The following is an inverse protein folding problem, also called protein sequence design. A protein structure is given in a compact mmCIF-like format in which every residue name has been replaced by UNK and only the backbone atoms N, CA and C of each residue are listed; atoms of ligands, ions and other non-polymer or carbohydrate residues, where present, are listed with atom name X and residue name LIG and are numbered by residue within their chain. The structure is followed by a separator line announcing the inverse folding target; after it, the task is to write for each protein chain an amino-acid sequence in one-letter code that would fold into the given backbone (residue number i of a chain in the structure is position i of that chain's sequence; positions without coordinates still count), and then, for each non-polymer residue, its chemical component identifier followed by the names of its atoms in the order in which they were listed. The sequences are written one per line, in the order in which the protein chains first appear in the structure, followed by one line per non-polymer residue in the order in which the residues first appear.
data_IF_619938231015
#
_entry.id   IF_619938231015
#
_cell.length_a   1.000
_cell.length_b   1.000
_cell.length_c   1.000
_cell.angle_alpha   90.00
_cell.angle_beta   90.00
_cell.angle_gamma   90.00
#
_symmetry.space_group_name_H-M   'P 1'
#
loop_
_entity.id
_entity.type
_entity.pdbx_description
1 polymer ?
#
# COMPACT_ATOMS: atom_id res chain seq x y z
N UNK A 1 6.30 -17.15 -12.45
CA UNK A 1 7.10 -16.79 -11.71
C UNK A 1 6.11 -16.27 -10.19
N UNK A 2 6.75 -17.20 -8.96
CA UNK A 2 6.25 -16.47 -7.50
C UNK A 2 7.35 -15.51 -6.99
N UNK A 3 6.45 -14.50 -6.48
CA UNK A 3 7.27 -13.65 -5.62
C UNK A 3 7.06 -14.20 -4.06
N UNK A 4 8.04 -13.93 -3.43
CA UNK A 4 8.09 -14.68 -2.03
C UNK A 4 8.55 -13.55 -0.85
N UNK A 5 8.08 -13.09 0.12
CA UNK A 5 8.41 -12.22 0.94
C UNK A 5 8.28 -12.71 2.27
N UNK A 6 9.33 -12.45 3.14
CA UNK A 6 9.56 -12.97 4.49
C UNK A 6 9.67 -11.62 5.30
N UNK A 7 9.04 -10.78 5.86
CA UNK A 7 9.18 -9.21 6.45
C UNK A 7 9.32 -9.15 7.71
N UNK A 8 9.85 -8.28 8.32
CA UNK A 8 9.36 -8.08 10.39
C UNK A 8 8.32 -7.19 9.85
N UNK A 9 8.32 -6.85 8.92
CA UNK A 9 6.20 -5.95 8.49
C UNK A 9 5.40 -6.49 8.26
N UNK A 10 4.12 -6.72 8.62
CA UNK A 10 2.92 -7.36 8.34
C UNK A 10 2.29 -6.96 6.77
N UNK A 11 1.55 -7.19 6.25
CA UNK A 11 0.57 -6.77 5.33
C UNK A 11 -0.41 -5.69 5.75
N UNK A 12 -1.11 -5.85 6.77
CA UNK A 12 -2.81 -5.39 7.04
C UNK A 12 -2.24 -3.80 7.41
N UNK A 13 -1.15 -3.73 8.21
CA UNK A 13 -0.76 -2.44 8.11
C UNK A 13 -0.21 -1.66 6.97
N UNK A 14 -1.16 -0.22 6.65
CA UNK A 14 -0.84 0.55 5.37
C UNK A 14 1.11 0.94 5.42
N UNK A 15 1.80 1.35 6.07
CA UNK A 15 3.15 1.81 6.21
C UNK A 15 4.13 0.36 6.47
N UNK A 16 3.58 -0.73 7.13
CA UNK A 16 4.27 -2.19 6.86
C UNK A 16 3.83 -3.09 5.44
N UNK A 17 3.06 -2.58 4.86
CA UNK A 17 2.61 -3.53 3.99
C UNK A 17 3.49 -2.94 2.79
N UNK A 18 3.04 -1.16 2.82
CA UNK A 18 3.83 -0.75 2.01
C UNK A 18 5.22 -0.91 1.91
N UNK A 19 5.88 -1.09 3.27
CA UNK A 19 7.30 -1.29 3.22
C UNK A 19 8.00 -2.65 2.79
N UNK A 20 7.06 -3.57 2.85
CA UNK A 20 7.11 -4.87 2.41
C UNK A 20 7.19 -5.18 0.92
N UNK A 21 6.40 -4.67 0.41
CA UNK A 21 5.98 -4.58 -1.00
C UNK A 21 7.19 -3.89 -2.25
N UNK A 22 7.36 -2.98 -1.32
CA UNK A 22 8.60 -1.35 -1.93
C UNK A 22 9.71 -2.75 -3.12
N UNK A 23 10.44 -3.41 -2.31
CA UNK A 23 11.57 -3.86 -2.67
C UNK A 23 10.79 -4.77 -4.15
N UNK A 24 9.96 -5.29 -4.30
CA UNK A 24 9.69 -5.91 -5.45
C UNK A 24 9.46 -5.35 -6.32
N UNK A 25 8.65 -4.39 -6.22
CA UNK A 25 8.35 -3.24 -7.19
C UNK A 25 9.50 -2.86 -7.17
N UNK A 26 11.00 -2.55 -7.10
CA UNK A 26 11.92 -2.20 -7.12
C UNK A 26 12.49 -3.03 -7.90
N UNK A 27 12.40 -4.18 -7.83
CA UNK A 27 12.82 -4.99 -8.95
C UNK A 27 12.15 -5.27 -9.62
N UNK A 28 10.85 -4.97 -9.78
CA UNK A 28 9.85 -5.24 -11.12
C UNK A 28 10.09 -4.17 -12.09
N UNK A 29 10.45 -3.24 -11.52
CA UNK A 29 10.82 -1.79 -12.24
C UNK A 29 12.26 -2.00 -13.45
N UNK A 30 13.37 -2.77 -12.84
CA UNK A 30 14.67 -3.15 -13.51
C UNK A 30 14.43 -4.10 -13.87
N UNK A 31 13.32 -5.40 -13.90
CA UNK A 31 12.86 -6.37 -14.54
C UNK A 31 11.93 -6.48 -15.85
N UNK A 32 12.45 -5.27 -16.44
CA UNK A 32 11.43 -5.01 -17.72
C UNK A 32 10.35 -5.48 -17.30
N UNK A 33 9.70 -4.78 -16.26
CA UNK A 33 8.24 -5.18 -15.97
C UNK A 33 7.99 -6.78 -15.32
N UNK A 34 8.29 -7.63 -14.91
CA UNK A 34 8.17 -9.05 -15.22
C UNK A 34 7.27 -8.84 -13.84
N UNK A 35 6.09 -9.72 -13.65
CA UNK A 35 5.20 -9.93 -13.02
C UNK A 35 5.03 -11.21 -12.42
N UNK A 36 4.64 -11.44 -11.27
CA UNK A 36 4.51 -12.62 -9.97
C UNK A 36 3.41 -13.28 -10.74
N UNK A 37 2.62 -14.35 -11.17
CA UNK A 37 1.68 -15.04 -10.96
C UNK A 37 1.05 -15.89 -9.82
N UNK A 38 2.04 -15.84 -8.45
CA UNK A 38 1.45 -15.80 -7.29
C UNK A 38 2.34 -14.96 -6.14
N UNK A 39 1.53 -14.59 -5.05
CA UNK A 39 2.42 -14.02 -3.72
C UNK A 39 1.92 -14.76 -2.74
N UNK A 40 3.33 -15.28 -2.35
CA UNK A 40 3.66 -16.16 -1.17
C UNK A 40 4.22 -15.28 0.33
N UNK A 41 3.03 -14.80 1.15
CA UNK A 41 3.80 -13.54 2.30
C UNK A 41 3.61 -14.47 3.34
N UNK A 42 5.00 -14.11 3.99
CA UNK A 42 5.51 -14.17 5.48
C UNK A 42 5.73 -12.87 6.06
N UNK A 43 4.93 -13.03 7.44
CA UNK A 43 5.24 -11.94 8.63
C UNK A 43 6.11 -12.85 9.52
N UNK A 44 7.51 -12.79 9.87
CA UNK A 44 7.99 -13.39 10.68
C UNK A 44 8.06 -14.85 10.84
N UNK A 45 8.14 -15.68 9.31
CA UNK A 45 7.89 -16.99 8.74
C UNK A 45 6.52 -17.39 9.69
N UNK A 46 5.48 -16.65 9.97
CA UNK A 46 4.08 -16.94 9.61
C UNK A 46 3.16 -16.57 8.29
N UNK A 47 2.66 -17.32 7.53
CA UNK A 47 1.90 -17.36 6.41
C UNK A 47 0.69 -16.30 6.20
N UNK A 48 0.92 -15.13 5.71
CA UNK A 48 -0.26 -14.27 5.17
C UNK A 48 -0.97 -14.54 4.10
N UNK A 49 -2.40 -14.67 3.96
CA UNK A 49 -3.27 -14.88 2.95
C UNK A 49 -3.47 -13.84 2.67
N UNK A 50 -3.58 -12.41 2.94
CA UNK A 50 -4.10 -11.23 3.12
C UNK A 50 -3.14 -10.06 2.97
N UNK A 51 -3.69 -9.02 2.72
CA UNK A 51 -2.84 -7.67 2.35
C UNK A 51 -4.23 -6.85 2.44
N UNK A 52 -3.45 -5.50 2.92
CA UNK A 52 -4.94 -4.53 3.54
C UNK A 52 -4.81 -4.05 2.07
N UNK A 53 -6.71 -3.62 2.45
CA UNK A 53 -7.37 -3.47 0.81
C UNK A 53 -6.30 -2.02 -0.17
N UNK A 54 -6.05 -1.13 0.65
CA UNK A 54 -5.03 0.10 0.22
C UNK A 54 -3.55 -0.64 -0.66
N UNK A 55 -3.01 -1.56 0.19
CA UNK A 55 -1.92 -1.91 -0.22
C UNK A 55 -1.68 -2.97 -1.47
N UNK A 56 -3.04 -3.71 -1.52
CA UNK A 56 -3.43 -4.60 -2.55
C UNK A 56 -4.15 -3.44 -4.05
N UNK A 57 -4.28 -2.48 -3.47
CA UNK A 57 -4.98 -1.36 -4.47
C UNK A 57 -3.74 -1.26 -5.39
N UNK A 58 -2.40 -0.43 -4.43
CA UNK A 58 -1.26 -0.16 -5.14
C UNK A 58 -0.43 -1.20 -6.02
N UNK A 59 -0.43 -2.30 -5.69
CA UNK A 59 0.04 -3.75 -6.27
C UNK A 59 -0.91 -3.60 -7.17
N UNK A 60 -1.83 -3.79 -7.83
CA UNK A 60 -2.78 -3.66 -8.25
C UNK A 60 -2.68 -2.78 -9.40
N UNK A 61 -2.51 -1.64 -9.10
CA UNK A 61 -2.42 -0.56 -9.95
C UNK A 61 -1.10 -0.51 -10.84
N UNK A 62 -0.02 -0.93 -10.28
CA UNK A 62 1.60 -0.81 -10.51
C UNK A 62 1.43 -2.21 -11.09
N UNK A 63 1.23 -3.35 -11.03
CA UNK A 63 1.21 -4.62 -12.05
C UNK A 63 -0.14 -4.41 -13.12
N UNK A 64 -0.99 -4.18 -12.58
CA UNK A 64 -2.05 -3.96 -13.79
C UNK A 64 -3.16 -5.29 -13.27
N UNK A 65 -2.98 -5.90 -12.30
CA UNK A 65 -3.86 -6.90 -12.43
C UNK A 65 -3.87 -7.43 -10.52
N UNK A 66 -5.06 -8.02 -9.90
CA UNK A 66 -5.00 -8.18 -8.83
C UNK A 66 -3.98 -9.20 -8.43
N UNK A 67 -3.33 -9.17 -6.78
CA UNK A 67 -1.73 -9.95 -6.41
C UNK A 67 -3.04 -10.91 -5.80
N UNK A 68 -2.19 -12.48 -6.44
CA UNK A 68 -3.05 -13.74 -6.15
C UNK A 68 -1.98 -14.13 -4.84
N UNK A 69 -2.89 -14.05 -3.67
CA UNK A 69 -1.87 -14.36 -2.29
C UNK A 69 -2.22 -16.12 -2.12
N UNK A 70 -1.36 -16.61 -2.19
CA UNK A 70 -1.47 -18.07 -1.54
C UNK A 70 -1.98 -18.33 -0.32
N UNK A 71 -2.37 -19.07 -0.24
CA UNK A 71 -3.01 -19.64 1.18
C UNK A 71 -2.54 -21.45 1.25
N UNK A 72 -2.19 -21.56 -0.07
CA UNK A 72 -1.72 -23.57 0.06
C UNK A 72 -3.30 -24.64 0.94
N UNK A 73 -4.23 -23.62 0.88
CA UNK A 73 -5.21 -24.27 1.37
C UNK A 73 -5.50 -25.93 0.33
N UNK A 74 -4.98 -26.02 -0.81
CA UNK A 74 -4.89 -26.95 -1.81
C UNK A 74 -3.69 -28.35 -1.58
N UNK A 75 -2.54 -27.53 -0.60
CA UNK A 75 -1.40 -28.09 -0.73
C UNK A 75 -1.54 -29.10 0.17
N UNK A 76 -1.18 -30.22 -0.26
CA UNK A 76 -1.06 -31.48 0.84
C UNK A 76 0.06 -31.30 1.43
N UNK A 77 0.34 -32.43 2.44
CA UNK A 77 1.46 -32.23 3.58
C UNK A 77 3.01 -32.93 3.34
N UNK A 78 3.25 -32.26 1.80
CA UNK A 78 4.42 -32.35 0.61
C UNK A 78 5.16 -30.98 1.02
N UNK A 79 6.28 -31.12 0.33
CA UNK A 79 6.78 -29.67 0.07
C UNK A 79 6.67 -29.34 -1.13
N UNK A 80 5.65 -27.77 -1.23
CA UNK A 80 5.53 -26.79 -2.23
C UNK A 80 6.68 -26.23 -2.97
N UNK A 81 7.03 -26.71 -4.61
CA UNK A 81 7.85 -26.26 -5.50
C UNK A 81 7.92 -24.91 -5.79
N UNK A 82 8.63 -24.56 -6.07
CA UNK A 82 8.59 -22.88 -7.22
C UNK A 82 8.97 -23.21 -8.08
N UNK A 83 8.97 -23.28 -9.61
CA UNK A 83 10.21 -23.57 -10.43
C UNK A 83 10.97 -22.14 -10.61
N UNK A 84 10.26 -20.87 -10.57
CA UNK A 84 11.17 -19.77 -10.70
C UNK A 84 10.62 -19.10 -8.85
N UNK A 85 11.54 -17.86 -8.49
CA UNK A 85 10.94 -17.39 -7.38
C UNK A 85 11.64 -16.31 -7.66
N UNK A 86 11.20 -14.99 -6.75
CA UNK A 86 11.73 -14.02 -6.83
C UNK A 86 11.82 -14.19 -4.90
N UNK A 87 13.13 -14.22 -4.22
CA UNK A 87 12.53 -13.82 -2.41
C UNK A 87 13.10 -12.30 -2.09
N UNK A 88 12.20 -11.89 -1.61
CA UNK A 88 13.34 -10.78 -0.31
C UNK A 88 12.46 -11.04 0.90
N UNK A 89 13.62 -10.95 1.61
CA UNK A 89 13.51 -11.15 3.37
C UNK A 89 13.44 -9.32 3.84
N UNK A 90 14.35 -8.45 3.38
CA UNK A 90 14.60 -7.04 3.96
C UNK A 90 13.82 -6.39 3.32
N UNK A 91 13.16 -5.34 3.91
CA UNK A 91 11.72 -4.17 4.01
C UNK A 91 13.15 -3.51 3.29
N UNK A 92 12.07 -2.07 2.82
CA UNK A 92 13.11 -1.29 1.57
C UNK A 92 14.23 -0.26 2.70
N UNK A 93 14.01 -0.46 3.68
CA UNK A 93 15.28 0.37 5.03
C UNK A 93 16.54 0.23 4.30
N UNK A 94 16.88 -0.72 3.44
CA UNK A 94 18.37 -0.59 3.24
C UNK A 94 18.48 -0.04 1.92
N UNK A 95 17.54 0.25 1.37
CA UNK A 95 17.49 1.13 -0.07
C UNK A 95 17.85 2.28 -0.08
N UNK A 96 18.56 2.65 -0.67
CA UNK A 96 19.63 4.07 -1.08
C UNK A 96 18.27 5.22 -1.34
N UNK A 97 18.45 6.01 -0.88
CA UNK A 97 17.44 7.53 -0.88
C UNK A 97 17.04 7.81 -2.14
N UNK A 98 17.71 7.70 -3.50
CA UNK A 98 17.38 8.06 -4.75
C UNK A 98 17.04 6.84 -5.28
N UNK A 99 17.16 4.92 -5.04
CA UNK A 99 16.31 4.42 -5.85
C UNK A 99 14.74 4.33 -5.14
N UNK A 100 14.59 4.83 -3.46
CA UNK A 100 13.52 4.41 -2.87
C UNK A 100 12.98 5.67 -4.10
N UNK A 101 13.04 7.08 -3.73
CA UNK A 101 12.73 7.75 -4.37
C UNK A 101 11.92 7.31 -5.97
N UNK A 102 13.12 6.43 -7.06
CA UNK A 102 12.52 6.71 -7.91
C UNK A 102 11.32 5.45 -7.83
N UNK A 103 10.99 4.56 -6.95
CA UNK A 103 10.03 3.91 -6.86
C UNK A 103 8.84 4.10 -6.60
N UNK A 104 8.86 5.28 -5.35
CA UNK A 104 7.64 5.25 -5.02
C UNK A 104 6.93 6.32 -5.87
N UNK A 105 8.13 7.38 -6.94
CA UNK A 105 7.76 7.92 -8.08
C UNK A 105 7.08 7.17 -9.01
N UNK A 106 7.43 5.46 -9.32
CA UNK A 106 6.61 4.91 -10.38
C UNK A 106 5.45 4.32 -9.95
N UNK A 107 5.57 4.01 -8.52
CA UNK A 107 4.29 3.33 -8.00
C UNK A 107 3.00 4.80 -7.96
N UNK A 108 3.54 6.14 -7.61
CA UNK A 108 2.86 7.15 -7.59
C UNK A 108 2.02 7.05 -9.19
N UNK A 109 2.60 7.10 -10.36
CA UNK A 109 2.64 7.49 -11.25
C UNK A 109 1.53 6.41 -11.53
N UNK A 110 1.93 5.15 -11.90
CA UNK A 110 1.01 4.03 -12.06
C UNK A 110 -0.54 4.41 -11.51
N UNK A 111 -0.24 4.53 -9.90
CA UNK A 111 -1.76 4.45 -9.20
C UNK A 111 -2.67 5.33 -9.61
N UNK A 112 -1.87 6.63 -10.20
CA UNK A 112 -2.58 8.36 -10.58
C UNK A 112 -3.33 7.71 -11.91
N UNK A 113 -2.54 6.64 -13.10
CA UNK A 113 -3.12 6.57 -14.23
C UNK A 113 -4.15 6.01 -13.94
N UNK A 114 -4.17 4.82 -12.97
CA UNK A 114 -5.42 3.31 -12.61
C UNK A 114 -6.68 4.61 -11.68
N UNK A 115 -6.52 5.76 -10.83
CA UNK A 115 -7.31 6.42 -11.03
C UNK A 115 -8.02 7.59 -11.56
N UNK A 116 -7.51 7.41 -12.92
CA UNK A 116 -8.04 8.41 -14.23
C UNK A 116 -7.08 9.67 -14.02
N UNK A 117 -6.29 10.17 -13.17
CA UNK A 117 -5.49 11.06 -12.84
C UNK A 117 -4.61 12.16 -13.34
N UNK A 118 -4.43 11.90 -14.67
CA UNK A 118 -3.13 11.74 -15.48
C UNK A 118 -3.47 13.49 -15.91
N UNK A 119 -4.68 14.03 -16.01
CA UNK A 119 -4.69 15.77 -15.77
C UNK A 119 -4.97 16.12 -15.14
N UNK A 120 -3.69 16.86 -14.14
CA UNK A 120 -3.76 17.44 -13.16
C UNK A 120 -5.23 18.20 -13.15
N UNK A 121 -6.03 17.46 -11.70
CA UNK A 121 -7.07 18.25 -11.13
C UNK A 121 -7.40 19.25 -11.34
N UNK A 122 -8.54 20.10 -12.00
CA UNK A 122 -9.11 21.06 -11.48
C UNK A 122 -9.39 21.30 -9.97
N UNK A 123 -8.02 21.64 -9.22
CA UNK A 123 -8.26 22.50 -8.15
C UNK A 123 -8.57 23.65 -8.50
N UNK A 124 -10.40 24.10 -8.49
CA UNK A 124 -10.78 25.53 -8.50
C UNK A 124 -10.07 26.36 -7.65
N UNK A 125 -9.34 27.16 -8.34
CA UNK A 125 -8.42 28.11 -7.48
C UNK A 125 -8.84 28.53 -6.10
N UNK A 126 -8.27 28.24 -5.16
CA UNK A 126 -8.76 28.37 -3.48
C UNK A 126 -9.54 27.72 -2.96
N UNK A 127 -9.33 26.34 -3.07
CA UNK A 127 -10.23 25.45 -2.84
C UNK A 127 -9.00 24.74 -1.24
N UNK A 128 -9.08 24.80 0.04
CA UNK A 128 -8.19 24.11 0.57
C UNK A 128 -8.98 22.84 1.23
N UNK A 129 -8.17 21.80 1.03
CA UNK A 129 -8.57 20.25 0.98
C UNK A 129 -7.58 19.81 2.10
N UNK A 130 -8.85 19.50 3.31
CA UNK A 130 -7.89 18.63 4.46
C UNK A 130 -8.33 17.30 4.39
N UNK A 131 -7.31 16.48 4.79
CA UNK A 131 -7.94 14.61 5.00
C UNK A 131 -7.19 14.62 5.97
N UNK A 132 -8.18 14.08 6.73
CA UNK A 132 -7.77 13.15 8.42
C UNK A 132 -7.55 11.84 8.31
N UNK A 133 -6.55 11.65 8.17
CA UNK A 133 -6.29 9.53 8.23
C UNK A 133 -5.96 9.29 9.73
N UNK A 134 -7.16 8.80 10.26
CA UNK A 134 -7.31 8.43 11.48
C UNK A 134 -6.79 6.88 11.16
N UNK A 135 -6.24 6.17 12.64
CA UNK A 135 -5.96 5.19 12.71
C UNK A 135 -6.61 4.48 13.65
N UNK A 136 -7.24 3.01 13.76
CA UNK A 136 -7.55 2.13 14.33
C UNK A 136 -6.87 1.30 15.62
N UNK A 137 -7.71 0.57 16.74
CA UNK A 137 -6.72 0.11 17.85
C UNK A 137 -5.79 0.81 18.57
N UNK A 138 -4.62 0.45 18.92
CA UNK A 138 -4.08 0.78 20.12
C UNK A 138 -3.51 2.06 19.82
N UNK A 139 -3.20 2.92 18.56
CA UNK A 139 -2.77 4.11 18.41
C UNK A 139 -3.89 4.97 17.98
N UNK A 140 -5.12 4.74 18.28
CA UNK A 140 -6.80 5.69 17.69
C UNK A 140 -6.70 7.04 18.80
N UNK A 141 -7.22 7.85 18.59
CA UNK A 141 -7.20 8.79 19.20
C UNK A 141 -8.13 8.66 20.65
N UNK A 142 -8.06 8.40 21.92
CA UNK A 142 -8.89 8.33 22.76
C UNK A 142 -10.43 9.62 22.82
N UNK A 143 -10.35 10.51 22.47
CA UNK A 143 -11.62 11.01 21.66
C UNK A 143 -11.25 11.72 20.54
N UNK A 144 -11.82 10.48 19.69
CA UNK A 144 -11.93 10.69 18.30
C UNK A 144 -12.88 11.80 17.62
N UNK A 145 -13.98 12.39 18.41
CA UNK A 145 -15.15 12.88 18.46
C UNK A 145 -14.63 14.70 18.49
N UNK A 146 -14.24 14.57 19.67
CA UNK A 146 -13.51 16.32 19.88
C UNK A 146 -12.20 16.53 19.02
N UNK A 147 -11.48 15.66 18.57
CA UNK A 147 -10.18 15.64 17.53
C UNK A 147 -11.08 15.85 16.09
N UNK A 148 -12.11 15.48 15.78
CA UNK A 148 -12.96 15.69 14.39
C UNK A 148 -13.62 16.89 14.79
N UNK A 149 -14.40 17.17 15.53
CA UNK A 149 -14.90 18.41 16.13
C UNK A 149 -13.74 19.97 16.16
N UNK A 150 -12.72 19.98 16.60
CA UNK A 150 -11.71 20.48 16.30
C UNK A 150 -10.93 21.25 15.19
N UNK A 151 -11.07 19.93 14.10
CA UNK A 151 -10.49 20.06 12.63
C UNK A 151 -11.76 20.90 11.91
N UNK A 152 -13.09 20.21 12.37
CA UNK A 152 -14.40 20.76 11.40
C UNK A 152 -14.35 22.17 11.81
N UNK A 153 -14.21 22.69 12.94
CA UNK A 153 -14.13 24.40 13.51
C UNK A 153 -13.59 24.99 12.93
N UNK A 154 -12.11 24.63 12.68
CA UNK A 154 -10.85 25.32 12.44
C UNK A 154 -10.95 25.21 10.61
N UNK A 155 -11.25 24.36 10.18
CA UNK A 155 -12.28 24.22 8.75
C UNK A 155 -13.20 25.05 7.93
N UNK A 156 -14.25 25.62 9.00
CA UNK A 156 -15.38 26.37 8.64
C UNK A 156 -14.97 27.69 9.07
N UNK A 157 -13.51 28.03 9.34
CA UNK A 157 -13.31 29.80 9.44
C UNK A 157 -12.40 29.66 7.99
N UNK A 158 -12.22 29.04 7.01
CA UNK A 158 -11.63 28.77 6.08
C UNK A 158 -12.10 28.81 4.88
N UNK A 159 -11.92 29.95 4.08
CA UNK A 159 -13.13 30.03 2.77
C UNK A 159 -12.56 28.93 1.85
N UNK A 160 -13.74 28.25 1.58
CA UNK A 160 -13.86 27.03 0.66
C UNK A 160 -12.50 26.15 1.39
N UNK A 161 -12.94 25.36 2.30
CA UNK A 161 -12.29 24.35 3.12
C UNK A 161 -13.11 22.87 2.92
N UNK A 162 -12.74 22.08 2.63
CA UNK A 162 -12.83 20.35 2.74
C UNK A 162 -12.23 19.42 3.42
N UNK A 163 -13.01 19.07 4.89
CA UNK A 163 -12.43 18.14 5.60
C UNK A 163 -13.11 16.80 5.18
N UNK A 164 -11.90 16.13 4.58
CA UNK A 164 -12.58 14.54 4.47
C UNK A 164 -12.17 13.52 5.56
N UNK A 165 -12.40 13.02 6.05
CA UNK A 165 -12.12 11.55 7.04
C UNK A 165 -11.78 10.56 6.16
N UNK A 166 -10.80 9.81 6.73
CA UNK A 166 -9.94 8.02 5.93
C UNK A 166 -9.79 7.48 7.37
N UNK A 167 -9.81 6.37 7.24
CA UNK A 167 -9.04 5.05 8.22
C UNK A 167 -8.22 4.38 7.69
N UNK A 168 -6.98 4.40 8.07
CA UNK A 168 -5.82 3.70 7.45
C UNK A 168 -6.25 2.03 7.25
N UNK A 169 -7.31 1.37 8.20
CA UNK A 169 -7.45 0.11 7.73
C UNK A 169 -8.43 -0.19 6.97
N UNK A 170 -9.14 0.69 6.14
CA UNK A 170 -10.67 0.49 5.30
C UNK A 170 -9.99 1.08 3.96
N UNK A 171 -8.85 1.84 3.87
CA UNK A 171 -8.91 2.80 2.54
C UNK A 171 -8.40 2.11 1.31
N UNK A 172 -8.94 2.71 0.47
CA UNK A 172 -8.59 2.17 -1.27
C UNK A 172 -8.64 3.24 -1.79
N UNK A 173 -8.04 3.09 -3.34
CA UNK A 173 -8.42 3.96 -4.35
C UNK A 173 -8.18 3.95 -5.67
N UNK A 174 -8.46 2.36 -5.42
CA UNK A 174 -9.60 1.67 -6.88
C UNK A 174 -11.10 2.22 -6.82
#
# INVERSE_FOLDING_TARGET
MSFVSDSYYDYENLWHGLSAVVPFMAWHGRKRCEKPERWVLYHRGELRVQMSPWVSSLVEAVLGEEPRIEDYAEAGDGPYCFEKAVVFRHNEGEMKGKRKAMVYEMMRCKSRVSCGLLNGGEGGEGVVRVTLLLRTGARSFKDEKGVLNVFHSECRKVDRCRLTVARSDNLTFL
#
